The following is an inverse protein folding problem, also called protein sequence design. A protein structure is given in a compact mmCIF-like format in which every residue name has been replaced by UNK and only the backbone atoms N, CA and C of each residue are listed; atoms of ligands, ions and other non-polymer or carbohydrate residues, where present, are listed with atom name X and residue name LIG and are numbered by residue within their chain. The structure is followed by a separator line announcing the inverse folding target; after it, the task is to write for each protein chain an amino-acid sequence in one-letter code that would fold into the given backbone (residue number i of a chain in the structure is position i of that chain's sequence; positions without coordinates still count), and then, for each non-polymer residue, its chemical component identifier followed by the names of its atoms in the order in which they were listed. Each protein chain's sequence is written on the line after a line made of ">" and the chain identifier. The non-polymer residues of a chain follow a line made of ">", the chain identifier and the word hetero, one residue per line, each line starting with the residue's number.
data_IF_474680806868
#
_entry.id   IF_474680806868
#
_cell.length_a   1.000
_cell.length_b   1.000
_cell.length_c   1.000
_cell.angle_alpha   90.00
_cell.angle_beta   90.00
_cell.angle_gamma   90.00
#
_symmetry.space_group_name_H-M   'P 1'
#
loop_
_entity.id
_entity.type
_entity.pdbx_description
1 polymer ?
#
# COMPACT_ATOMS: atom_id res chain seq x y z
N UNK A 1 0.57 -5.60 -2.09
CA UNK A 1 -0.60 -5.97 -1.33
C UNK A 1 0.04 -6.79 -0.18
N UNK A 2 -0.64 -6.07 1.03
CA UNK A 2 -0.47 -6.63 2.46
C UNK A 2 -1.45 -6.99 3.58
N UNK A 3 -1.56 -7.72 4.09
CA UNK A 3 -2.13 -8.59 5.04
C UNK A 3 -2.44 -8.38 6.75
N UNK A 4 -3.32 -7.68 7.16
CA UNK A 4 -3.54 -7.59 8.37
C UNK A 4 -5.21 -7.75 8.77
N UNK A 5 -5.18 -7.42 10.57
CA UNK A 5 -6.56 -7.45 10.54
C UNK A 5 -6.50 -5.38 10.75
N UNK A 6 -7.21 -4.95 9.81
CA UNK A 6 -7.44 -3.58 10.32
C UNK A 6 -8.08 -2.56 11.36
N UNK A 7 -9.18 -3.61 11.95
CA UNK A 7 -10.53 -3.27 12.56
C UNK A 7 -10.48 -4.15 13.66
N UNK A 8 -9.65 -4.76 14.19
CA UNK A 8 -9.45 -5.76 15.27
C UNK A 8 -10.69 -6.67 15.63
N UNK A 9 -10.87 -7.07 14.42
CA UNK A 9 -12.30 -7.98 14.87
C UNK A 9 -12.15 -9.51 14.21
N UNK A 10 -10.34 -9.66 14.27
CA UNK A 10 -9.77 -11.11 14.19
C UNK A 10 -9.67 -11.79 13.18
N UNK A 11 -10.38 -11.18 12.27
CA UNK A 11 -9.92 -11.69 10.87
C UNK A 11 -9.14 -10.43 9.91
N UNK A 12 -8.67 -11.49 9.03
CA UNK A 12 -7.39 -10.54 8.09
C UNK A 12 -8.19 -10.27 6.95
N UNK A 13 -8.01 -8.44 6.95
CA UNK A 13 -8.01 -8.15 5.34
C UNK A 13 -7.08 -7.67 4.81
N UNK A 14 -7.42 -7.26 3.45
CA UNK A 14 -6.39 -6.99 2.34
C UNK A 14 -6.14 -6.09 1.55
N UNK A 15 -5.20 -5.79 1.66
CA UNK A 15 -5.18 -4.04 0.59
C UNK A 15 -4.50 -4.48 -0.43
N UNK A 16 -5.09 -3.86 -1.04
CA UNK A 16 -3.88 -3.74 -2.63
C UNK A 16 -3.71 -2.26 -3.17
N UNK A 17 -2.44 -1.92 -4.01
CA UNK A 17 -2.28 -0.38 -4.24
C UNK A 17 -2.55 -0.73 -5.98
N UNK A 18 -2.74 0.16 -6.30
CA UNK A 18 -3.16 0.52 -8.17
C UNK A 18 -2.19 1.74 -8.16
N UNK A 19 -2.62 2.56 -9.10
CA UNK A 19 -1.77 3.76 -9.83
C UNK A 19 -2.64 4.98 -10.20
N UNK A 20 -4.17 5.01 -9.64
CA UNK A 20 -4.74 6.26 -9.82
C UNK A 20 -4.25 7.42 -8.91
N UNK A 21 -3.91 8.59 -9.77
CA UNK A 21 -3.48 9.85 -8.73
C UNK A 21 -4.50 10.50 -8.15
N UNK A 22 -4.18 10.94 -6.62
CA UNK A 22 -4.90 11.77 -5.92
C UNK A 22 -5.03 13.31 -6.41
N UNK A 23 -3.71 13.80 -7.06
CA UNK A 23 -3.70 15.19 -7.62
C UNK A 23 -4.63 15.64 -9.32
N UNK A 24 -5.46 16.08 -9.17
CA UNK A 24 -6.44 16.52 -10.43
C UNK A 24 -5.94 16.43 -11.36
N UNK A 25 -4.65 17.30 -11.34
CA UNK A 25 -3.77 17.90 -12.42
C UNK A 25 -3.34 16.57 -12.66
N UNK A 26 -3.00 15.87 -12.32
CA UNK A 26 -2.18 14.26 -12.78
C UNK A 26 -3.24 13.78 -13.48
N UNK A 27 -4.05 13.09 -12.66
CA UNK A 27 -6.14 12.33 -13.32
C UNK A 27 -5.88 13.25 -14.53
N UNK A 28 -5.97 14.18 -14.89
CA UNK A 28 -6.59 15.48 -15.84
C UNK A 28 -5.08 15.54 -17.14
N UNK A 29 -3.95 14.70 -16.79
CA UNK A 29 -2.90 14.78 -17.49
C UNK A 29 -2.46 13.52 -18.17
N UNK A 30 -3.21 12.23 -17.11
CA UNK A 30 -3.07 10.95 -17.65
C UNK A 30 -3.88 10.41 -18.62
N UNK A 31 -3.65 9.71 -19.65
CA UNK A 31 -4.39 8.66 -20.05
C UNK A 31 -5.35 7.96 -19.16
N UNK A 32 -6.61 8.06 -19.04
CA UNK A 32 -7.06 7.19 -17.89
C UNK A 32 -7.56 5.95 -18.47
N UNK A 33 -8.16 5.06 -17.55
CA UNK A 33 -8.49 4.15 -17.82
C UNK A 33 -9.22 3.80 -19.44
N UNK A 34 -9.73 2.67 -19.52
CA UNK A 34 -10.18 2.49 -21.09
C UNK A 34 -11.73 3.17 -21.20
N UNK A 35 -11.70 3.83 -22.59
CA UNK A 35 -12.84 4.47 -22.73
C UNK A 35 -13.72 3.36 -22.25
N UNK A 36 -15.27 4.17 -22.38
CA UNK A 36 -16.49 3.20 -21.83
C UNK A 36 -17.29 2.31 -22.92
N UNK A 37 -16.46 2.63 -24.39
CA UNK A 37 -16.69 1.83 -25.29
C UNK A 37 -15.75 0.16 -25.11
N UNK A 38 -14.27 0.55 -25.19
CA UNK A 38 -13.45 -0.91 -24.66
C UNK A 38 -14.21 -1.31 -23.35
N UNK A 39 -14.35 -0.86 -22.54
CA UNK A 39 -14.60 -1.44 -21.21
C UNK A 39 -15.96 -2.07 -21.27
N UNK A 40 -16.81 -1.62 -22.07
CA UNK A 40 -18.17 -3.03 -22.28
C UNK A 40 -17.31 -3.68 -22.95
N UNK A 41 -16.62 -3.43 -23.86
CA UNK A 41 -16.23 -4.79 -24.93
C UNK A 41 -15.17 -5.89 -23.76
N UNK A 42 -14.46 -5.38 -23.14
CA UNK A 42 -13.84 -6.09 -22.34
C UNK A 42 -14.95 -7.13 -21.46
N UNK A 43 -16.05 -6.16 -20.92
CA UNK A 43 -17.15 -7.06 -20.05
C UNK A 43 -17.62 -8.25 -21.21
N UNK A 44 -18.20 -8.19 -22.40
CA UNK A 44 -18.67 -9.02 -22.84
C UNK A 44 -18.07 -9.88 -23.31
N UNK A 45 -16.53 -9.96 -23.39
CA UNK A 45 -15.50 -10.93 -23.51
C UNK A 45 -15.36 -11.57 -22.10
N UNK A 46 -16.06 -11.39 -21.20
CA UNK A 46 -16.16 -12.21 -19.89
C UNK A 46 -14.39 -11.58 -19.41
N UNK A 47 -13.78 -10.28 -19.16
CA UNK A 47 -13.36 -9.76 -18.88
C UNK A 47 -13.74 -9.48 -17.16
N UNK A 48 -13.37 -9.46 -15.90
CA UNK A 48 -13.97 -8.55 -14.75
C UNK A 48 -14.13 -7.13 -14.57
N UNK A 49 -14.76 -6.48 -14.02
CA UNK A 49 -15.09 -4.87 -13.42
C UNK A 49 -13.37 -5.19 -13.08
N UNK A 50 -12.60 -3.94 -13.88
CA UNK A 50 -10.95 -3.72 -13.57
C UNK A 50 -11.01 -2.35 -13.53
N UNK A 51 -10.88 -1.35 -12.25
CA UNK A 51 -10.56 -0.13 -11.86
C UNK A 51 -9.21 0.05 -11.36
N UNK A 52 -8.64 1.23 -12.03
CA UNK A 52 -6.61 1.12 -11.61
C UNK A 52 -6.80 2.29 -10.45
N UNK A 53 -7.41 1.41 -9.05
CA UNK A 53 -7.53 2.35 -7.80
C UNK A 53 -7.24 1.29 -6.58
N UNK A 54 -6.56 1.68 -5.67
CA UNK A 54 -6.02 0.89 -4.25
C UNK A 54 -7.94 0.19 -3.80
N UNK A 55 -7.70 -1.09 -3.37
CA UNK A 55 -8.55 -1.65 -2.74
C UNK A 55 -8.14 -1.65 -1.01
N UNK A 56 -9.04 -1.75 -0.25
CA UNK A 56 -8.96 -2.50 1.33
C UNK A 56 -10.40 -2.98 0.91
N UNK A 57 -10.05 -4.53 1.17
CA UNK A 57 -10.76 -5.83 0.88
C UNK A 57 -10.76 -5.54 2.36
N UNK A 58 -11.95 -5.66 3.02
CA UNK A 58 -12.20 -5.67 4.55
C UNK A 58 -13.00 -7.40 4.49
N UNK A 59 -12.53 -8.54 5.48
CA UNK A 59 -12.90 -9.68 5.80
C UNK A 59 -14.32 -9.33 6.70
N UNK A 60 -15.26 -10.12 5.94
CA UNK A 60 -16.75 -9.97 6.72
C UNK A 60 -16.95 -10.98 7.22
N UNK A 61 -16.17 -12.46 7.40
CA UNK A 61 -16.37 -13.33 8.20
C UNK A 61 -16.94 -14.59 7.36
N UNK A 62 -16.92 -15.74 7.33
CA UNK A 62 -17.86 -16.97 6.69
C UNK A 62 -18.94 -16.55 6.94
N UNK A 63 -19.85 -16.60 5.25
CA UNK A 63 -21.12 -17.09 5.60
C UNK A 63 -21.93 -18.34 5.69
N UNK A 64 -23.05 -18.87 6.26
CA UNK A 64 -23.41 -20.03 6.44
C UNK A 64 -22.79 -21.26 5.00
N UNK A 65 -22.90 -20.74 3.87
CA UNK A 65 -22.39 -21.21 3.33
C UNK A 65 -20.86 -22.11 3.17
N UNK A 66 -19.80 -21.50 4.18
CA UNK A 66 -18.56 -21.43 4.57
C UNK A 66 -18.02 -20.73 3.65
N UNK A 67 -18.64 -19.82 2.67
CA UNK A 67 -17.82 -18.64 1.98
C UNK A 67 -17.66 -17.38 2.42
N UNK A 68 -15.88 -17.11 2.31
CA UNK A 68 -15.67 -15.89 3.06
C UNK A 68 -16.00 -14.35 2.14
N UNK A 69 -16.86 -13.54 2.86
CA UNK A 69 -17.02 -12.70 2.40
C UNK A 69 -16.29 -10.88 2.64
N UNK A 70 -15.20 -10.64 1.33
CA UNK A 70 -14.61 -9.49 1.13
C UNK A 70 -15.49 -7.92 0.79
N UNK A 71 -15.58 -7.12 1.31
CA UNK A 71 -16.28 -5.72 0.67
C UNK A 71 -15.26 -4.91 0.82
N UNK A 72 -14.96 -4.41 -0.47
CA UNK A 72 -13.81 -3.15 -0.71
C UNK A 72 -14.50 -1.98 0.21
N UNK A 73 -13.74 -1.14 1.08
CA UNK A 73 -13.73 -0.36 1.67
C UNK A 73 -13.00 1.38 0.95
N UNK A 74 -12.20 1.04 0.29
CA UNK A 74 -11.16 2.00 0.25
C UNK A 74 -11.71 3.41 -0.37
N UNK A 75 -12.77 3.49 -0.79
CA UNK A 75 -13.46 5.11 -1.81
C UNK A 75 -13.76 5.77 -0.15
N UNK A 76 -14.46 4.66 0.77
CA UNK A 76 -15.32 5.36 1.86
C UNK A 76 -14.32 5.55 2.68
N UNK A 77 -13.35 5.18 2.95
CA UNK A 77 -11.97 4.84 4.10
C UNK A 77 -11.14 6.33 3.49
N UNK A 78 -11.11 6.72 1.89
CA UNK A 78 -10.50 7.32 1.65
C UNK A 78 -9.26 7.44 1.34
N UNK A 79 -8.80 6.05 1.09
CA UNK A 79 -7.17 5.25 0.44
C UNK A 79 -7.56 4.99 -1.23
N UNK A 80 -8.40 5.29 -1.89
CA UNK A 80 -8.43 4.86 -3.05
C UNK A 80 -7.83 5.46 -4.14
N UNK A 81 -7.02 6.33 -3.81
CA UNK A 81 -5.94 6.85 -4.66
C UNK A 81 -4.85 7.32 -4.01
N UNK A 82 -3.78 7.21 -4.19
CA UNK A 82 -2.39 7.59 -3.55
C UNK A 82 -1.17 7.76 -4.77
N UNK A 83 -1.49 7.94 -5.92
CA UNK A 83 -0.72 8.36 -7.11
C UNK A 83 -0.05 6.52 -7.25
N UNK A 84 0.60 6.82 -7.80
CA UNK A 84 1.62 5.44 -8.72
C UNK A 84 2.37 4.63 -7.58
N UNK A 85 1.39 3.80 -6.92
CA UNK A 85 2.04 3.08 -5.77
C UNK A 85 2.32 1.31 -5.71
N UNK A 86 3.41 1.23 -5.09
CA UNK A 86 3.96 -0.16 -5.11
C UNK A 86 3.85 -1.16 -3.67
N UNK A 87 3.92 -0.42 -2.57
CA UNK A 87 4.16 -1.74 -1.48
C UNK A 87 3.35 -0.79 -0.34
N UNK A 88 2.02 -1.34 -0.06
CA UNK A 88 1.66 -1.17 1.25
C UNK A 88 2.49 -1.63 2.46
N UNK A 89 2.29 -0.97 3.37
CA UNK A 89 2.18 -1.82 4.95
C UNK A 89 0.83 -1.16 5.92
N UNK A 90 0.68 -2.43 6.20
CA UNK A 90 -0.90 -2.41 7.78
C UNK A 90 0.08 -2.49 8.82
N UNK A 91 0.60 -1.57 9.41
CA UNK A 91 1.47 -1.27 10.46
C UNK A 91 0.86 -0.74 12.09
N UNK A 92 0.60 -0.46 12.89
CA UNK A 92 0.60 0.71 14.03
C UNK A 92 1.67 1.76 14.36
N UNK A 93 1.78 2.49 13.71
CA UNK A 93 2.65 3.85 13.85
C UNK A 93 2.89 4.39 15.02
N UNK A 94 1.70 4.82 15.78
CA UNK A 94 1.53 5.53 16.84
C UNK A 94 1.26 5.27 17.90
N UNK A 95 1.27 3.71 17.99
CA UNK A 95 1.08 3.08 19.23
C UNK A 95 -0.03 3.00 19.86
N UNK A 96 -1.37 3.26 19.28
CA UNK A 96 -2.45 3.47 19.35
C UNK A 96 -3.04 1.72 19.23
N UNK A 97 -2.75 1.17 19.22
CA UNK A 97 -3.32 -0.19 18.95
C UNK A 97 -3.94 -0.43 17.69
N UNK A 98 -4.15 0.18 16.76
CA UNK A 98 -5.15 0.02 15.72
C UNK A 98 -3.90 0.47 14.36
N UNK A 99 -4.25 -0.54 13.39
CA UNK A 99 -2.69 -0.61 12.45
C UNK A 99 -2.92 0.71 11.55
N UNK A 100 -2.16 1.11 11.26
CA UNK A 100 -1.77 2.45 9.75
C UNK A 100 -1.90 2.10 9.18
N UNK A 101 -1.94 2.95 7.79
CA UNK A 101 -1.41 2.68 6.28
C UNK A 101 -0.34 3.42 5.85
N UNK A 102 0.86 2.91 5.39
CA UNK A 102 1.53 3.56 4.96
C UNK A 102 2.24 3.09 3.37
N UNK A 103 1.70 3.84 2.38
CA UNK A 103 1.94 3.28 0.72
C UNK A 103 3.49 3.86 0.56
N UNK A 104 3.83 3.75 -0.52
CA UNK A 104 5.29 3.96 -1.31
C UNK A 104 4.88 4.33 -2.77
N UNK A 105 5.49 5.50 -2.98
CA UNK A 105 5.17 6.01 -4.34
C UNK A 105 5.96 6.47 -5.14
N UNK A 106 5.73 6.64 -6.66
CA UNK A 106 6.41 6.90 -7.51
C UNK A 106 6.77 6.55 -8.69
N UNK A 107 7.03 6.77 -9.68
CA UNK A 107 7.66 6.12 -10.59
C UNK A 107 8.08 7.18 -11.65
N UNK A 108 9.70 6.89 -11.95
CA UNK A 108 10.68 7.65 -12.38
C UNK A 108 10.31 8.44 -13.74
N UNK A 109 9.54 7.68 -14.81
CA UNK A 109 8.99 7.85 -16.00
C UNK A 109 7.36 7.40 -15.44
N UNK A 110 6.41 9.11 -16.47
CA UNK A 110 5.08 8.26 -16.29
C UNK A 110 4.86 7.93 -17.74
N UNK A 111 4.11 6.78 -17.96
CA UNK A 111 4.26 6.22 -19.44
C UNK A 111 2.66 6.62 -20.08
N UNK A 112 1.83 6.98 -19.01
CA UNK A 112 0.39 7.26 -19.55
C UNK A 112 0.34 8.97 -19.51
N UNK A 113 0.94 9.53 -19.11
CA UNK A 113 1.37 11.15 -19.97
C UNK A 113 0.27 11.22 -21.03
N UNK A 114 -0.28 12.10 -21.10
CA UNK A 114 -1.37 12.45 -22.79
C UNK A 114 -0.18 13.41 -23.18
N UNK A 115 0.27 14.43 -23.22
CA UNK A 115 1.07 15.22 -23.94
C UNK A 115 2.33 14.13 -24.13
N UNK A 116 3.30 13.36 -23.42
CA UNK A 116 3.71 12.60 -24.04
C UNK A 116 3.53 11.84 -25.27
N UNK A 117 2.29 10.60 -25.03
CA UNK A 117 1.48 9.97 -25.51
C UNK A 117 1.67 10.88 -27.19
N UNK A 118 0.93 11.72 -26.96
CA UNK A 118 0.48 12.74 -28.14
C UNK A 118 2.19 12.70 -28.93
N UNK A 119 2.66 13.58 -28.53
CA UNK A 119 4.25 13.65 -28.56
C UNK A 119 4.72 12.31 -29.76
N UNK A 120 4.70 11.32 -28.91
CA UNK A 120 5.42 10.43 -30.08
C UNK A 120 4.44 9.43 -30.78
N UNK A 121 3.46 10.29 -30.24
CA UNK A 121 2.11 9.11 -31.48
C UNK A 121 2.26 10.17 -32.94
N UNK A 122 3.20 11.28 -32.62
CA UNK A 122 3.43 12.27 -34.33
C UNK A 122 3.86 11.44 -35.30
N UNK A 123 3.74 11.71 -36.49
CA UNK A 123 4.09 11.52 -37.80
C UNK A 123 5.99 11.65 -37.19
N UNK A 124 6.03 13.15 -36.95
CA UNK A 124 7.81 13.00 -37.06
C UNK A 124 8.61 12.35 -36.04
N UNK A 125 7.89 11.67 -35.38
CA UNK A 125 8.78 10.49 -34.21
C UNK A 125 8.48 9.29 -34.49
N UNK A 126 7.64 8.77 -35.14
CA UNK A 126 7.23 7.31 -35.62
C UNK A 126 8.48 7.19 -37.07
N UNK A 127 9.12 8.13 -37.98
CA UNK A 127 9.45 7.93 -39.17
C UNK A 127 11.28 7.75 -38.01
N UNK A 128 11.08 8.18 -36.82
CA UNK A 128 12.83 8.23 -36.04
C UNK A 128 13.19 6.30 -36.05
N UNK A 129 14.07 5.54 -36.51
CA UNK A 129 14.78 4.63 -35.87
C UNK A 129 15.15 4.59 -34.61
N UNK A 130 15.13 5.49 -33.95
CA UNK A 130 15.84 5.59 -32.56
C UNK A 130 14.84 6.42 -31.49
N UNK A 131 14.19 5.61 -30.49
CA UNK A 131 13.23 5.94 -29.73
C UNK A 131 13.73 6.27 -28.54
N UNK A 132 14.88 6.13 -27.82
CA UNK A 132 15.83 5.90 -26.60
C UNK A 132 16.03 7.10 -26.06
N UNK A 133 16.16 8.31 -27.01
CA UNK A 133 15.95 9.38 -26.80
C UNK A 133 15.09 10.32 -26.14
N UNK A 134 13.54 9.77 -26.32
CA UNK A 134 12.18 10.39 -26.46
C UNK A 134 11.86 9.73 -24.68
N UNK A 135 12.55 8.56 -24.43
CA UNK A 135 12.24 8.27 -23.55
C UNK A 135 12.47 9.19 -21.82
N UNK A 136 13.37 10.12 -22.44
CA UNK A 136 14.02 10.93 -21.48
C UNK A 136 12.64 12.26 -21.15
N UNK A 137 11.89 12.49 -22.03
CA UNK A 137 10.86 13.38 -22.38
C UNK A 137 9.63 13.19 -21.71
N UNK A 138 9.31 11.71 -21.13
CA UNK A 138 8.51 11.24 -20.13
C UNK A 138 8.96 12.06 -19.10
N UNK A 139 7.56 12.58 -18.15
CA UNK A 139 7.16 13.38 -17.42
C UNK A 139 8.00 12.70 -15.88
N UNK A 140 8.51 12.90 -15.08
CA UNK A 140 8.65 11.92 -14.05
C UNK A 140 7.65 11.96 -13.12
N UNK A 141 7.07 10.62 -12.55
CA UNK A 141 5.83 10.86 -10.95
C UNK A 141 6.84 10.70 -9.80
N UNK A 142 7.45 11.51 -9.56
CA UNK A 142 8.19 11.57 -8.05
C UNK A 142 7.17 12.40 -7.26
N UNK A 143 6.69 11.51 -6.56
CA UNK A 143 5.80 12.13 -5.49
C UNK A 143 6.18 11.49 -4.16
N UNK A 144 5.00 12.14 -3.09
CA UNK A 144 5.16 11.61 -1.37
C UNK A 144 4.74 10.09 -1.45
N UNK A 145 5.30 9.39 -0.13
CA UNK A 145 4.64 8.39 -0.08
C UNK A 145 3.46 9.18 1.10
N UNK A 146 2.56 8.14 1.57
CA UNK A 146 2.04 8.13 2.23
C UNK A 146 1.79 7.52 3.47
N UNK A 147 1.13 8.24 4.51
CA UNK A 147 0.58 8.02 6.16
C UNK A 147 -0.21 7.74 5.76
N UNK A 148 -1.44 7.03 6.27
CA UNK A 148 -3.05 7.14 6.90
C UNK A 148 -2.72 6.58 8.53
N UNK A 149 -3.47 7.19 9.41
CA UNK A 149 -3.60 6.74 10.59
C UNK A 149 -5.27 6.36 10.32
N UNK A 150 -5.11 5.32 11.07
CA UNK A 150 -6.32 4.48 11.57
C UNK A 150 -7.27 5.25 12.86
N UNK A 151 -8.68 5.74 12.44
CA UNK A 151 -9.02 5.91 13.66
C UNK A 151 -10.07 5.15 14.03
N UNK A 152 -10.11 4.04 14.34
CA UNK A 152 -10.41 2.49 14.77
C UNK A 152 -12.28 2.65 14.39
N UNK A 153 -12.58 3.13 13.47
CA UNK A 153 -14.38 3.45 12.49
C UNK A 153 -14.34 3.24 10.94
N UNK A 154 -13.02 2.59 10.36
CA UNK A 154 -12.89 2.51 9.13
C UNK A 154 -12.43 3.92 8.35
N UNK A 155 -12.46 4.87 8.79
CA UNK A 155 -12.08 5.51 8.51
C UNK A 155 -10.42 6.14 8.81
N UNK A 156 -9.63 6.43 7.91
CA UNK A 156 -8.21 7.16 7.95
C UNK A 156 -8.07 8.48 7.54
N UNK A 157 -7.30 9.20 8.61
CA UNK A 157 -6.48 10.35 8.18
C UNK A 157 -5.51 10.82 7.74
N UNK A 158 -5.14 11.11 6.70
CA UNK A 158 -3.92 11.75 5.89
C UNK A 158 -2.65 12.50 7.14
N UNK A 159 -1.99 11.12 8.00
CA UNK A 159 -0.66 12.03 8.21
C UNK A 159 0.75 12.22 7.29
N UNK A 160 0.74 12.21 6.40
CA UNK A 160 1.85 12.12 5.44
C UNK A 160 2.93 13.32 5.86
N UNK A 161 2.13 14.45 6.32
CA UNK A 161 3.47 15.63 6.54
C UNK A 161 3.23 15.57 7.83
N UNK A 162 2.68 15.38 8.50
CA UNK A 162 2.35 15.33 10.63
C UNK A 162 4.02 14.45 10.75
N UNK A 163 3.70 13.21 10.38
CA UNK A 163 4.81 12.35 10.64
C UNK A 163 5.75 12.34 9.82
N UNK A 164 6.18 13.24 8.98
CA UNK A 164 7.44 13.94 8.07
C UNK A 164 7.60 12.76 6.80
N UNK A 165 6.50 12.34 5.89
CA UNK A 165 6.59 11.44 4.60
C UNK A 165 6.40 12.20 3.43
N UNK A 166 6.50 13.57 4.05
CA UNK A 166 6.62 14.73 2.48
C UNK A 166 7.45 14.48 1.81
N UNK A 167 8.22 14.15 1.55
CA UNK A 167 9.86 13.82 0.83
C UNK A 167 9.58 13.63 -0.51
N UNK A 168 9.53 13.67 -1.64
CA UNK A 168 8.85 13.32 -3.07
C UNK A 168 10.11 12.20 -3.23
N UNK A 169 9.84 11.32 -3.63
CA UNK A 169 10.84 9.77 -4.02
C UNK A 169 9.77 8.87 -5.08
N UNK A 170 11.11 8.26 -5.71
CA UNK A 170 10.69 6.75 -6.38
C UNK A 170 10.89 5.65 -5.46
N UNK A 171 9.64 5.85 -4.50
CA UNK A 171 9.78 4.70 -3.67
C UNK A 171 9.04 3.47 -3.71
N UNK A 172 9.61 2.15 -4.32
CA UNK A 172 9.29 1.00 -4.59
C UNK A 172 9.31 0.21 -3.42
N UNK A 173 9.87 0.24 -2.22
CA UNK A 173 9.25 -0.87 -1.46
C UNK A 173 9.68 -0.57 0.18
N UNK A 174 8.86 -0.83 1.10
CA UNK A 174 8.93 -0.49 2.29
C UNK A 174 8.97 -1.99 3.62
N UNK A 175 10.17 -2.17 4.31
CA UNK A 175 10.03 -2.82 5.42
C UNK A 175 9.63 -2.60 6.68
N UNK A 176 9.37 -3.11 7.75
CA UNK A 176 9.47 -2.11 8.83
C UNK A 176 10.09 -3.30 10.11
N UNK A 177 10.70 -2.79 10.97
CA UNK A 177 11.12 -3.43 12.36
C UNK A 177 11.37 -2.18 13.35
N UNK A 178 11.64 -3.15 14.67
CA UNK A 178 12.25 -2.08 16.14
C UNK A 178 13.69 -2.03 15.76
N UNK A 179 14.28 -1.01 14.87
CA UNK A 179 15.55 -0.88 14.60
C UNK A 179 16.93 -0.58 16.15
N UNK A 180 15.54 0.13 17.04
CA UNK A 180 16.68 0.86 18.29
C UNK A 180 16.33 0.53 19.34
N UNK A 181 15.09 -0.49 19.08
CA UNK A 181 14.33 -1.35 20.48
C UNK A 181 14.33 -0.63 21.47
N UNK A 182 13.26 0.56 21.11
CA UNK A 182 12.51 1.28 21.95
C UNK A 182 11.02 0.96 22.31
N UNK A 183 10.58 -0.19 20.98
CA UNK A 183 9.33 -0.64 21.21
C UNK A 183 8.39 -0.32 19.78
N UNK A 184 8.52 0.89 19.09
CA UNK A 184 7.91 1.33 17.87
C UNK A 184 8.65 0.82 17.08
N UNK A 185 7.57 0.52 15.51
CA UNK A 185 7.67 0.52 13.98
C UNK A 185 9.10 1.54 13.53
N UNK A 186 10.07 1.53 13.27
CA UNK A 186 10.89 1.74 12.17
C UNK A 186 10.60 1.71 11.03
N UNK A 187 10.57 2.57 9.66
CA UNK A 187 10.47 2.24 8.48
C UNK A 187 12.30 2.18 7.62
N UNK A 188 12.03 1.52 6.44
CA UNK A 188 13.22 1.39 5.87
C UNK A 188 12.46 1.10 4.17
N UNK A 189 12.77 2.48 3.72
CA UNK A 189 12.44 2.68 2.32
C UNK A 189 13.21 2.60 1.40
N UNK A 190 12.82 1.65 0.88
CA UNK A 190 13.45 1.72 -1.09
C UNK A 190 12.76 2.80 -1.86
N UNK A 191 14.62 3.20 -2.64
CA UNK A 191 13.88 4.20 -3.52
C UNK A 191 15.04 3.93 -4.62
N UNK A 192 14.37 4.12 -5.92
CA UNK A 192 14.78 3.71 -6.93
C UNK A 192 16.37 5.35 -7.41
N UNK A 193 17.22 4.63 -7.76
CA UNK A 193 18.53 6.05 -8.05
C UNK A 193 18.62 6.94 -6.90
N UNK A 194 18.22 6.73 -5.60
CA UNK A 194 18.23 7.31 -4.38
C UNK A 194 18.69 6.26 -3.57
N UNK A 195 19.62 6.42 -2.44
CA UNK A 195 20.25 6.60 -0.98
C UNK A 195 18.51 5.94 0.06
N UNK A 196 18.26 4.94 0.39
CA UNK A 196 17.50 4.07 0.96
C UNK A 196 17.44 5.44 2.41
N UNK A 197 16.30 5.66 2.39
CA UNK A 197 15.76 6.09 3.69
C UNK A 197 15.55 5.07 4.96
N UNK A 198 15.73 5.79 5.88
CA UNK A 198 15.56 4.57 7.34
C UNK A 198 14.92 6.12 7.98
N UNK A 199 13.77 5.85 8.40
CA UNK A 199 12.61 6.49 9.05
C UNK A 199 12.21 6.17 10.39
N UNK A 200 13.02 6.94 11.51
CA UNK A 200 13.35 6.49 13.12
C UNK A 200 11.73 7.22 13.76
N UNK A 201 11.17 5.89 13.81
CA UNK A 201 10.36 6.47 15.10
C UNK A 201 10.44 7.19 16.20
N UNK A 202 9.56 8.14 16.13
CA UNK A 202 9.84 9.20 17.72
C UNK A 202 8.31 9.11 18.35
N UNK A 203 7.79 7.95 17.84
CA UNK A 203 6.45 7.71 18.90
C UNK A 203 6.68 7.61 20.45
N UNK A 204 5.74 7.81 21.66
CA UNK A 204 6.04 7.32 22.60
C UNK A 204 4.69 6.11 22.69
N UNK A 205 5.25 5.06 22.48
CA UNK A 205 4.48 3.65 22.27
C UNK A 205 3.77 3.13 24.01
N UNK A 206 4.43 4.49 24.83
CA UNK A 206 3.46 3.66 25.79
C UNK A 206 4.15 2.44 26.53
N UNK A 207 2.87 1.59 26.95
CA UNK A 207 3.08 0.38 26.99
C UNK A 207 2.95 -1.14 25.92
N UNK A 208 4.08 -1.35 25.58
CA UNK A 208 4.12 -2.91 24.57
C UNK A 208 4.31 -3.87 25.12
N UNK A 209 4.12 -4.82 24.32
CA UNK A 209 4.29 -6.13 24.85
C UNK A 209 4.56 -6.83 23.54
N UNK A 210 6.08 -7.31 23.99
CA UNK A 210 6.85 -8.45 22.99
C UNK A 210 6.85 -9.44 23.48
N UNK A 211 6.26 -10.28 21.98
CA UNK A 211 5.94 -11.42 22.02
C UNK A 211 6.91 -12.48 21.32
N UNK A 212 7.53 -13.27 21.96
CA UNK A 212 8.39 -14.56 21.39
C UNK A 212 7.97 -15.57 21.11
N UNK A 213 7.07 -16.02 20.25
CA UNK A 213 6.58 -17.26 19.71
C UNK A 213 7.93 -18.95 19.18
N UNK A 214 7.85 -19.92 19.97
CA UNK A 214 8.65 -20.66 19.44
C UNK A 214 8.22 -21.96 18.96
N UNK A 215 8.02 -22.42 18.22
CA UNK A 215 7.27 -23.83 17.62
C UNK A 215 8.06 -24.93 17.86
N UNK A 216 7.20 -26.25 17.53
CA UNK A 216 8.32 -27.64 18.00
C UNK A 216 9.14 -27.62 16.90
N UNK A 217 10.22 -28.15 17.37
CA UNK A 217 11.71 -28.21 16.69
C UNK A 217 12.06 -29.64 16.02
N UNK A 218 10.68 -30.40 16.55
CA UNK A 218 10.49 -31.99 16.00
C UNK A 218 9.52 -31.81 14.49
N UNK A 219 8.76 -30.78 14.47
CA UNK A 219 7.97 -30.61 13.25
C UNK A 219 8.40 -29.74 12.07
N UNK A 220 9.86 -29.45 12.47
CA UNK A 220 10.53 -28.56 11.51
C UNK A 220 9.69 -26.82 11.63
N UNK A 221 8.97 -26.22 12.31
CA UNK A 221 8.41 -25.28 12.60
C UNK A 221 9.05 -24.22 13.44
N UNK A 222 10.11 -23.96 13.59
CA UNK A 222 10.75 -23.51 14.75
C UNK A 222 10.69 -22.31 15.00
N UNK A 223 9.65 -21.43 14.60
CA UNK A 223 9.75 -19.90 14.14
C UNK A 223 8.12 -19.44 14.11
N UNK A 224 7.48 -20.63 14.43
CA UNK A 224 5.88 -20.54 14.80
C UNK A 224 5.03 -19.78 13.56
N UNK A 225 5.94 -19.86 12.58
CA UNK A 225 4.88 -19.45 11.06
C UNK A 225 3.79 -19.87 10.89
N UNK A 226 3.05 -18.82 11.02
CA UNK A 226 1.62 -19.00 10.92
C UNK A 226 0.61 -19.39 12.11
N UNK A 227 1.76 -19.09 13.18
CA UNK A 227 0.64 -19.37 14.44
C UNK A 227 -0.27 -17.83 14.82
N UNK A 228 -1.31 -17.19 15.08
CA UNK A 228 -1.55 -16.29 15.99
C UNK A 228 -1.46 -16.06 17.32
N UNK A 229 -1.18 -15.14 17.37
CA UNK A 229 -1.14 -14.47 18.59
C UNK A 229 -1.91 -13.62 18.45
N UNK A 230 -3.08 -13.65 20.08
CA UNK A 230 -3.79 -12.49 19.92
C UNK A 230 -3.73 -12.16 21.63
N UNK A 231 -3.62 -10.69 21.65
CA UNK A 231 -3.50 -10.32 22.92
C UNK A 231 -4.53 -9.45 22.89
N UNK A 232 -5.26 -9.32 24.63
CA UNK A 232 -6.49 -8.53 24.54
C UNK A 232 -6.19 -7.34 26.06
N UNK A 233 -6.83 -6.16 26.19
CA UNK A 233 -6.60 -5.30 26.64
C UNK A 233 -7.76 -4.57 27.18
N UNK A 234 -8.68 -5.32 28.31
CA UNK A 234 -9.93 -4.22 28.58
C UNK A 234 -10.63 -4.79 27.39
N UNK A 235 -11.36 -3.94 26.59
CA UNK A 235 -12.58 -4.32 25.19
C UNK A 235 -11.47 -4.44 24.03
N UNK A 236 -10.65 -4.02 23.86
CA UNK A 236 -9.49 -4.07 23.14
C UNK A 236 -8.84 -5.46 22.63
N UNK A 237 -9.07 -5.52 21.53
CA UNK A 237 -7.90 -6.98 20.87
C UNK A 237 -7.43 -7.02 20.03
N UNK A 238 -6.12 -7.12 19.88
CA UNK A 238 -5.55 -7.21 18.62
C UNK A 238 -5.23 -8.52 18.22
N UNK A 239 -5.44 -8.77 17.13
CA UNK A 239 -4.71 -9.99 16.58
C UNK A 239 -3.54 -10.07 15.72
N UNK A 240 -2.70 -10.89 15.85
CA UNK A 240 -1.06 -11.18 14.91
C UNK A 240 -1.10 -12.44 14.49
N UNK A 241 -0.83 -12.29 12.82
CA UNK A 241 -0.12 -13.70 12.50
C UNK A 241 1.01 -13.74 12.08
N UNK A 242 2.09 -14.97 12.92
CA UNK A 242 3.33 -14.99 12.11
C UNK A 242 4.14 -15.35 11.10
N UNK A 243 4.64 -13.98 10.34
CA UNK A 243 4.71 -14.10 9.19
C UNK A 243 6.28 -13.63 9.05
N UNK A 244 6.76 -14.74 8.29
CA UNK A 244 8.32 -14.12 8.09
C UNK A 244 8.61 -13.13 7.20
N UNK A 245 7.87 -12.62 6.48
CA UNK A 245 8.52 -11.01 5.93
C UNK A 245 7.29 -10.04 6.87
N UNK A 246 8.37 -8.66 6.68
CA UNK A 246 7.56 -7.63 7.41
C UNK A 246 7.56 -6.46 6.21
N UNK A 247 7.02 -6.48 5.25
CA UNK A 247 7.01 -5.47 4.07
C UNK A 247 7.42 -6.05 2.90
N UNK A 248 7.40 -5.18 1.94
CA UNK A 248 7.65 -5.41 0.54
C UNK A 248 8.99 -4.82 -0.09
N UNK A 249 9.80 -5.68 -0.51
CA UNK A 249 11.13 -5.31 -1.54
C UNK A 249 11.04 -5.30 -3.18
#
# INVERSE_FOLDING_TARGET
>A
NDLADINNDGWVDVITLDMLPKDEAVIKTSAAEDTYEVYNFKLKYGFHKQVSRNTLQLNQGALNSGEVLFGDIAGVSGLESTDWSWAPLMVDLDGDGWRDIFVTNGIVRRPNDMDYISFISSDSVQRLENVVPWIAQMPEGKVSNFAFRNKGDLTFEDKTVDWGFSLPSFSNGVAYSDLDNDGDPDLVVNRINETALIYRNNSDPGRFLKVIVYGDTAGGNRYAIGATVTATQGDQTQTHEIFPARGWC
#
